data_IF_997851156097
#
_entry.id   IF_997851156097
#
_cell.length_a   1.000
_cell.length_b   1.000
_cell.length_c   1.000
_cell.angle_alpha   90.00
_cell.angle_beta   90.00
_cell.angle_gamma   90.00
#
_symmetry.space_group_name_H-M   'P 1'
#
loop_
_entity.id
_entity.type
_entity.pdbx_description
1 polymer ?
#
# COMPACT_ATOMS: atom_id res chain seq x y z
N UNK A 1 5.01 -17.49 29.49
CA UNK A 1 5.66 -16.37 28.57
C UNK A 1 7.14 -16.71 27.86
N UNK A 2 7.23 -17.24 26.79
CA UNK A 2 8.65 -17.69 26.31
C UNK A 2 8.99 -16.73 26.01
N UNK A 3 10.20 -16.73 26.62
CA UNK A 3 11.61 -15.97 27.19
C UNK A 3 12.50 -14.95 26.19
N UNK A 4 12.54 -15.67 24.42
CA UNK A 4 12.76 -15.28 23.43
C UNK A 4 12.30 -14.23 22.35
N UNK A 5 11.05 -14.09 22.71
CA UNK A 5 10.61 -13.36 21.76
C UNK A 5 10.94 -11.73 22.82
N UNK A 6 11.93 -11.10 22.16
CA UNK A 6 11.69 -9.89 23.58
C UNK A 6 11.89 -8.70 22.55
N UNK A 7 11.88 -7.46 22.98
CA UNK A 7 11.63 -6.47 21.92
C UNK A 7 13.05 -6.23 21.10
N UNK A 8 12.86 -5.59 19.51
CA UNK A 8 13.71 -5.59 18.81
C UNK A 8 14.05 -7.11 17.94
N UNK A 9 13.63 -8.57 18.59
CA UNK A 9 13.85 -9.69 17.99
C UNK A 9 13.62 -10.10 16.61
N UNK A 10 12.34 -9.51 15.95
CA UNK A 10 11.99 -8.97 14.82
C UNK A 10 11.88 -7.44 14.77
N UNK A 11 12.20 -6.63 13.59
CA UNK A 11 12.38 -5.25 13.58
C UNK A 11 11.03 -4.90 12.64
N UNK A 12 10.78 -3.47 12.07
CA UNK A 12 9.97 -3.11 11.35
C UNK A 12 8.11 -3.91 11.70
N UNK A 13 7.91 -3.75 12.93
CA UNK A 13 7.01 -4.62 13.58
C UNK A 13 6.40 -6.10 12.91
N UNK A 14 7.55 -6.83 12.71
CA UNK A 14 7.76 -8.52 12.57
C UNK A 14 7.10 -9.12 13.51
N UNK A 15 6.02 -10.23 13.31
CA UNK A 15 5.30 -10.73 14.74
C UNK A 15 6.61 -11.89 14.51
N UNK A 16 7.03 -11.78 16.19
CA UNK A 16 7.25 -12.66 16.78
C UNK A 16 7.00 -14.06 16.98
N UNK A 17 7.74 -15.39 16.76
CA UNK A 17 6.57 -16.41 17.49
C UNK A 17 7.96 -17.43 17.40
N UNK A 18 7.59 -18.63 18.43
CA UNK A 18 8.55 -19.63 18.64
C UNK A 18 8.84 -20.97 17.47
N UNK A 19 9.30 -20.90 16.69
CA UNK A 19 9.47 -22.55 16.23
C UNK A 19 9.21 -23.46 16.97
N UNK A 20 9.29 -24.97 16.01
CA UNK A 20 9.21 -26.42 16.78
C UNK A 20 10.70 -26.79 17.33
N UNK A 21 11.70 -25.97 17.13
CA UNK A 21 12.94 -25.64 17.47
C UNK A 21 13.35 -25.50 18.39
N UNK A 22 11.98 -24.76 19.07
CA UNK A 22 12.52 -23.92 20.34
C UNK A 22 13.18 -22.44 19.66
N UNK A 23 13.36 -22.00 18.78
CA UNK A 23 13.95 -20.86 18.29
C UNK A 23 12.87 -19.38 17.60
N UNK A 24 12.88 -18.50 17.83
CA UNK A 24 12.60 -17.19 17.65
C UNK A 24 12.56 -17.25 16.07
N UNK A 25 11.42 -17.05 15.69
CA UNK A 25 10.80 -16.79 14.26
C UNK A 25 10.04 -15.73 13.84
N UNK A 26 10.61 -14.84 12.74
CA UNK A 26 9.77 -13.47 12.21
C UNK A 26 9.13 -13.77 11.01
N UNK A 27 7.27 -13.48 11.34
CA UNK A 27 6.90 -13.00 9.93
C UNK A 27 6.85 -12.29 9.77
N UNK A 28 7.20 -11.66 8.52
CA UNK A 28 7.59 -10.43 7.81
C UNK A 28 6.39 -9.73 6.83
N UNK A 29 5.54 -10.24 6.50
CA UNK A 29 4.57 -10.46 5.52
C UNK A 29 3.89 -9.03 5.58
N UNK A 30 3.58 -8.09 6.82
CA UNK A 30 3.23 -7.33 6.83
C UNK A 30 4.18 -6.07 7.52
N UNK A 31 5.24 -6.23 7.31
CA UNK A 31 6.47 -5.47 7.24
C UNK A 31 6.80 -4.52 5.90
N UNK A 32 7.03 -4.71 4.70
CA UNK A 32 7.69 -4.32 3.15
C UNK A 32 8.61 -5.01 3.29
N UNK A 33 9.41 -5.30 4.66
CA UNK A 33 10.96 -6.33 4.49
C UNK A 33 10.55 -7.38 4.21
N UNK A 34 12.28 -8.50 4.19
CA UNK A 34 12.26 -9.70 4.16
C UNK A 34 13.66 -10.03 4.86
N UNK A 35 13.96 -11.18 5.13
CA UNK A 35 14.78 -11.76 6.28
C UNK A 35 14.54 -12.17 7.63
N UNK A 36 15.63 -13.02 7.84
CA UNK A 36 15.14 -13.55 9.39
C UNK A 36 14.31 -12.94 10.55
N UNK A 37 15.14 -11.41 10.49
CA UNK A 37 14.45 -10.25 11.32
C UNK A 37 13.72 -9.42 10.54
N UNK A 38 13.38 -9.42 9.45
CA UNK A 38 12.60 -8.07 8.78
C UNK A 38 13.21 -7.16 8.57
N UNK A 39 15.02 -7.59 7.97
CA UNK A 39 15.33 -5.98 8.25
C UNK A 39 16.44 -5.94 7.14
N UNK A 40 16.23 -6.74 6.03
CA UNK A 40 16.22 -6.61 4.94
C UNK A 40 15.36 -6.06 3.89
N UNK A 41 15.64 -5.40 3.10
CA UNK A 41 15.18 -4.47 1.75
C UNK A 41 14.64 -5.95 0.68
N UNK A 42 13.70 -6.16 0.28
CA UNK A 42 13.26 -7.32 -0.39
C UNK A 42 13.80 -6.72 -2.17
N UNK A 43 14.02 -7.54 -2.94
CA UNK A 43 13.72 -7.22 -4.37
C UNK A 43 12.78 -6.57 -4.92
N UNK A 44 12.87 -5.50 -5.87
CA UNK A 44 11.92 -4.66 -6.50
C UNK A 44 11.69 -4.51 -7.79
N UNK A 45 10.65 -4.12 -8.24
CA UNK A 45 10.43 -3.90 -9.53
C UNK A 45 10.97 -2.23 -9.76
N UNK A 46 11.50 -1.78 -10.85
CA UNK A 46 11.87 -0.51 -11.70
C UNK A 46 10.90 0.28 -12.44
N UNK A 47 10.37 1.12 -12.48
CA UNK A 47 9.43 1.24 -13.21
C UNK A 47 10.13 3.32 -13.47
N UNK A 48 10.31 3.64 -15.35
CA UNK A 48 10.98 4.65 -15.23
C UNK A 48 11.60 4.78 -16.63
N UNK A 49 12.29 5.88 -16.75
CA UNK A 49 13.23 6.34 -18.21
C UNK A 49 14.30 5.95 -17.96
N UNK A 50 14.51 4.26 -18.42
CA UNK A 50 15.21 3.08 -19.09
C UNK A 50 15.11 1.50 -18.97
N UNK A 51 14.20 1.25 -17.86
CA UNK A 51 13.13 0.37 -18.68
C UNK A 51 11.94 0.38 -18.37
N UNK A 52 11.17 0.78 -19.19
CA UNK A 52 9.92 1.29 -19.76
C UNK A 52 8.93 1.33 -18.57
N UNK A 53 7.50 2.06 -18.50
CA UNK A 53 6.45 2.10 -18.30
C UNK A 53 6.27 0.59 -18.07
N UNK A 54 5.11 0.39 -16.80
CA UNK A 54 4.56 -0.64 -16.76
C UNK A 54 3.92 -0.71 -15.50
N UNK A 55 2.58 -1.23 -15.52
CA UNK A 55 1.60 -1.83 -14.59
C UNK A 55 1.69 -3.13 -14.11
N UNK A 56 2.32 -3.42 -12.97
CA UNK A 56 2.43 -5.32 -13.14
C UNK A 56 1.22 -5.85 -12.93
N UNK A 57 0.28 -6.22 -13.65
CA UNK A 57 -1.16 -6.84 -13.68
C UNK A 57 -1.00 -8.42 -13.11
N UNK A 58 -1.50 -8.87 -11.76
CA UNK A 58 -1.31 -9.69 -11.85
C UNK A 58 -2.97 -10.45 -11.14
N UNK A 59 -3.57 -11.23 -11.85
CA UNK A 59 -4.72 -12.12 -11.73
C UNK A 59 -4.97 -12.85 -10.56
N UNK A 60 -5.71 -12.59 -9.26
CA UNK A 60 -5.44 -13.87 -8.15
C UNK A 60 -6.92 -14.12 -8.71
N UNK A 61 -7.30 -15.67 -8.98
CA UNK A 61 -8.33 -16.10 -9.57
C UNK A 61 -8.87 -17.01 -8.21
N UNK A 62 -8.00 -16.93 -7.08
CA UNK A 62 -8.84 -17.33 -5.77
C UNK A 62 -9.19 -16.51 -5.03
N UNK A 63 -8.78 -15.13 -5.49
CA UNK A 63 -9.42 -14.05 -4.33
C UNK A 63 -10.51 -14.22 -3.34
N UNK A 64 -10.53 -14.28 -2.36
CA UNK A 64 -11.15 -14.24 -1.53
C UNK A 64 -12.26 -12.97 -1.14
N UNK A 65 -13.36 -12.92 -1.35
CA UNK A 65 -14.38 -11.78 -0.81
C UNK A 65 -14.19 -11.68 0.77
N UNK A 66 -13.15 -10.96 0.90
CA UNK A 66 -13.71 -10.40 2.30
C UNK A 66 -13.35 -9.19 2.69
N UNK A 67 -14.40 -9.13 4.20
CA UNK A 67 -14.17 -7.48 4.85
C UNK A 67 -13.14 -7.20 4.84
N UNK A 68 -12.02 -7.51 5.17
CA UNK A 68 -10.25 -7.27 5.31
C UNK A 68 -9.51 -7.89 4.65
N UNK A 69 -8.44 -6.44 4.41
CA UNK A 69 -7.73 -6.74 3.79
C UNK A 69 -5.93 -5.85 4.40
N UNK A 70 -5.19 -6.46 4.25
CA UNK A 70 -3.87 -6.08 4.70
C UNK A 70 -3.01 -6.04 3.64
N UNK A 71 -2.56 -5.00 3.28
CA UNK A 71 -1.44 -4.91 1.91
C UNK A 71 -0.51 -4.04 2.58
N UNK A 72 0.51 -4.52 2.13
CA UNK A 72 2.41 -4.32 2.64
C UNK A 72 3.17 -4.31 1.55
N UNK A 73 3.47 -3.18 1.29
CA UNK A 73 4.80 -3.01 0.14
C UNK A 73 5.77 -1.80 0.60
N UNK A 74 7.12 -1.72 0.39
CA UNK A 74 8.16 -1.09 -0.15
C UNK A 74 7.77 0.04 -1.19
N UNK A 75 7.53 1.30 -1.30
CA UNK A 75 7.48 2.19 -2.46
C UNK A 75 8.86 3.17 -2.23
N UNK A 76 9.67 3.16 -3.09
CA UNK A 76 10.59 4.58 -3.60
C UNK A 76 10.64 5.09 -4.56
N UNK A 77 9.97 6.71 -4.55
CA UNK A 77 9.60 7.35 -5.60
C UNK A 77 10.50 8.35 -5.69
N UNK A 78 10.56 9.29 -6.74
CA UNK A 78 11.05 11.03 -7.05
C UNK A 78 9.41 11.69 -7.78
N UNK A 79 8.61 10.72 -8.39
CA UNK A 79 7.29 11.05 -8.86
C UNK A 79 6.36 11.67 -7.70
N UNK A 80 6.10 13.01 -8.63
CA UNK A 80 5.33 13.70 -7.74
C UNK A 80 3.69 13.56 -7.81
N UNK A 81 3.02 12.23 -8.60
CA UNK A 81 2.10 11.85 -9.33
C UNK A 81 2.47 10.74 -10.12
N UNK A 82 1.48 9.40 -9.72
CA UNK A 82 1.74 8.46 -10.35
C UNK A 82 0.34 7.44 -9.44
N UNK A 83 0.17 6.81 -10.12
CA UNK A 83 -0.76 5.52 -9.80
C UNK A 83 -0.11 4.71 -8.83
N UNK A 84 0.04 4.08 -7.92
CA UNK A 84 0.81 2.95 -6.87
C UNK A 84 0.19 1.94 -6.64
N UNK A 85 -0.92 1.67 -6.96
CA UNK A 85 -1.90 0.60 -6.58
C UNK A 85 -3.03 0.56 -7.23
N UNK A 86 -3.50 -0.43 -7.52
CA UNK A 86 -5.33 -0.75 -7.67
C UNK A 86 -5.20 -2.05 -7.63
N UNK A 87 -6.29 -2.50 -6.98
CA UNK A 87 -6.74 -3.87 -6.63
C UNK A 87 -7.92 -3.77 -6.96
N UNK A 88 -8.60 -4.22 -8.13
CA UNK A 88 -9.63 -4.25 -8.86
C UNK A 88 -10.90 -5.82 -8.77
N UNK A 89 -11.86 -6.16 -8.11
CA UNK A 89 -12.49 -7.58 -8.76
C UNK A 89 -13.22 -7.17 -9.95
N UNK A 90 -13.51 -8.70 -10.72
CA UNK A 90 -14.11 -8.59 -12.01
C UNK A 90 -15.39 -8.95 -11.78
N UNK A 91 -16.78 -8.18 -12.20
CA UNK A 91 -16.25 -7.42 -13.22
C UNK A 91 -16.42 -5.54 -12.91
N UNK A 92 -15.23 -5.00 -12.07
CA UNK A 92 -15.17 -3.77 -11.43
C UNK A 92 -15.76 -2.69 -11.02
N UNK A 93 -17.21 -4.16 -9.74
CA UNK A 93 -17.59 -3.56 -9.14
C UNK A 93 -16.81 -2.94 -7.31
N UNK A 94 -15.57 -3.49 -7.12
CA UNK A 94 -15.27 -2.92 -6.16
C UNK A 94 -13.74 -3.03 -6.61
N UNK A 95 -13.26 -1.56 -5.69
CA UNK A 95 -11.76 -1.52 -6.28
C UNK A 95 -11.08 -0.55 -4.82
N UNK A 96 -9.65 -0.98 -4.66
CA UNK A 96 -9.13 -0.17 -4.15
C UNK A 96 -7.79 0.73 -4.51
N UNK A 97 -7.80 1.68 -4.74
CA UNK A 97 -6.52 2.38 -5.06
C UNK A 97 -5.71 3.72 -4.22
N UNK A 98 -4.28 3.28 -4.61
CA UNK A 98 -3.74 4.20 -3.93
C UNK A 98 -2.90 5.10 -5.21
N UNK A 99 -3.19 6.57 -4.78
CA UNK A 99 -2.38 7.37 -5.62
C UNK A 99 -1.48 8.44 -5.66
N UNK A 100 -0.60 9.01 -6.11
CA UNK A 100 -0.10 10.15 -5.72
C UNK A 100 -0.23 11.14 -6.94
N UNK A 101 -1.01 12.00 -6.21
CA UNK A 101 -1.03 13.59 -7.06
C UNK A 101 -0.93 14.93 -6.83
N UNK A 102 0.20 15.32 -7.43
CA UNK A 102 1.03 16.63 -7.22
C UNK A 102 1.19 16.38 -5.76
N UNK A 103 1.76 15.43 -5.08
CA UNK A 103 2.46 15.45 -3.62
C UNK A 103 1.53 14.76 -2.47
N UNK A 104 0.02 14.95 -2.92
CA UNK A 104 -0.80 14.71 -2.12
C UNK A 104 -1.10 13.03 -2.41
N UNK A 105 -1.42 12.07 -1.17
CA UNK A 105 -1.32 10.87 -1.34
C UNK A 105 -3.22 11.19 -1.34
N UNK A 106 -3.81 9.67 -2.34
CA UNK A 106 -5.27 9.68 -2.21
C UNK A 106 -5.30 8.19 -1.97
N UNK A 107 -6.28 7.88 -1.44
CA UNK A 107 -7.02 6.80 -1.16
C UNK A 107 -8.18 6.62 -2.28
N UNK A 108 -8.84 5.46 -3.20
CA UNK A 108 -10.25 6.10 -3.70
C UNK A 108 -10.84 4.32 -2.91
N UNK A 109 -11.84 4.05 -2.50
CA UNK A 109 -12.30 2.91 -2.39
C UNK A 109 -13.92 3.21 -3.23
N UNK A 110 -14.21 1.98 -4.32
CA UNK A 110 -15.51 1.46 -4.83
C UNK A 110 -15.59 0.97 -4.05
N UNK A 111 -17.37 0.87 -3.67
CA UNK A 111 -17.87 -0.53 -2.38
C UNK A 111 -19.09 -0.95 -3.64
N UNK A 112 -19.07 -1.04 -4.95
CA UNK A 112 -20.49 -1.38 -5.93
C UNK A 112 -21.10 -0.53 -5.85
N UNK A 113 -20.25 0.89 -5.87
CA UNK A 113 -21.23 2.52 -5.97
C UNK A 113 -20.12 3.02 -7.41
N UNK A 114 -20.99 3.64 -7.84
CA UNK A 114 -20.19 4.54 -9.33
C UNK A 114 -19.25 5.37 -8.32
N UNK A 115 -19.88 6.73 -7.31
CA UNK A 115 -18.80 7.29 -7.07
C UNK A 115 -17.59 6.34 -6.02
N UNK A 116 -16.74 6.71 -6.05
CA UNK A 116 -15.78 6.03 -4.57
C UNK A 116 -15.93 7.14 -3.58
N UNK A 117 -15.52 6.55 -2.26
CA UNK A 117 -15.08 7.33 -1.21
C UNK A 117 -13.32 7.86 -1.20
N UNK A 118 -13.39 9.29 -1.18
CA UNK A 118 -11.88 9.35 -1.55
C UNK A 118 -11.65 10.24 0.35
N UNK A 119 -9.99 9.75 0.18
CA UNK A 119 -9.59 9.80 1.40
C UNK A 119 -7.91 10.61 0.77
N UNK A 120 -7.61 11.66 1.59
CA UNK A 120 -6.78 12.53 1.16
C UNK A 120 -5.73 12.85 2.64
N UNK A 121 -4.09 12.71 2.08
CA UNK A 121 -3.32 13.38 3.10
C UNK A 121 -2.02 13.70 2.31
N UNK A 122 -1.30 14.71 2.97
CA UNK A 122 0.30 15.33 2.62
C UNK A 122 0.72 14.54 3.10
N UNK A 123 1.68 13.33 2.44
CA UNK A 123 2.65 12.34 2.69
C UNK A 123 4.20 12.83 2.27
N UNK A 124 4.83 12.57 2.93
CA UNK A 124 6.41 12.62 2.31
C UNK A 124 6.97 11.72 1.99
N UNK A 125 6.56 10.92 0.58
CA UNK A 125 7.25 9.56 0.15
C UNK A 125 7.72 9.59 -1.13
N UNK A 126 7.78 10.83 -1.89
CA UNK A 126 8.20 11.39 -2.72
C UNK A 126 9.80 12.06 -2.73
N UNK A 127 10.72 11.65 -2.03
CA UNK A 127 12.25 12.21 -1.46
C UNK A 127 12.80 11.15 -2.00
N UNK A 128 12.76 9.83 -3.05
CA UNK A 128 13.46 9.02 -3.69
C UNK A 128 14.46 7.96 -2.41
N UNK A 129 13.47 7.80 -1.10
CA UNK A 129 13.98 7.01 -0.35
C UNK A 129 12.98 6.16 -0.03
N UNK A 130 13.58 4.53 0.58
CA UNK A 130 12.25 3.95 0.60
C UNK A 130 11.37 4.13 1.77
N UNK A 131 9.97 3.94 1.56
CA UNK A 131 9.21 3.99 2.56
C UNK A 131 8.28 2.52 2.87
N UNK A 132 8.06 2.03 3.71
CA UNK A 132 7.45 1.04 4.04
C UNK A 132 5.51 1.46 4.13
N UNK A 133 5.01 1.24 3.23
CA UNK A 133 3.43 0.95 3.11
C UNK A 133 2.76 -0.16 3.55
N UNK A 134 1.87 0.49 4.54
CA UNK A 134 0.84 -0.54 4.63
C UNK A 134 -0.85 0.13 5.02
N UNK A 135 -1.15 -0.51 3.94
CA UNK A 135 -2.83 -0.27 4.16
C UNK A 135 -3.98 -1.48 4.93
N UNK A 136 -4.73 -0.78 4.98
CA UNK A 136 -5.87 -1.67 5.71
C UNK A 136 -7.07 -1.71 5.33
N UNK A 137 -7.53 -2.55 4.62
CA UNK A 137 -9.24 -1.87 4.16
C UNK A 137 -9.79 -2.84 5.27
N UNK A 138 -11.07 -2.14 5.92
CA UNK A 138 -12.07 -2.46 6.31
C UNK A 138 -13.44 -2.02 5.65
N UNK A 139 -13.83 -3.46 5.38
CA UNK A 139 -15.30 -2.79 4.63
C UNK A 139 -14.94 -1.42 3.74
N UNK A 140 -16.11 -0.17 3.95
CA UNK A 140 -15.80 1.04 3.27
C UNK A 140 -14.91 1.62 3.91
N UNK A 141 -14.35 1.41 4.92
CA UNK A 141 -12.85 2.08 5.67
C UNK A 141 -11.40 1.89 5.25
N UNK A 142 -10.14 2.44 5.41
CA UNK A 142 -9.22 2.69 4.86
C UNK A 142 -8.56 3.61 6.05
N UNK A 143 -6.98 2.75 6.41
CA UNK A 143 -6.19 3.14 6.71
C UNK A 143 -4.78 2.88 5.93
N UNK A 144 -3.59 4.04 6.19
CA UNK A 144 -2.83 4.35 5.80
C UNK A 144 -1.97 4.44 6.90
N UNK A 145 -0.87 3.46 6.82
CA UNK A 145 0.09 3.67 7.57
C UNK A 145 1.73 3.88 6.62
N UNK A 146 2.62 4.68 7.15
CA UNK A 146 4.44 5.16 6.53
C UNK A 146 4.94 4.75 7.25
N UNK A 147 6.01 4.04 7.23
CA UNK A 147 6.81 3.36 7.88
C UNK A 147 6.84 3.34 9.62
N UNK A 148 5.67 3.09 9.62
CA UNK A 148 5.02 1.80 10.89
C UNK A 148 3.96 3.27 11.65
N UNK A 149 3.92 4.69 10.92
CA UNK A 149 3.17 5.55 11.78
C UNK A 149 1.85 5.92 10.63
N UNK A 150 0.48 5.81 11.76
CA UNK A 150 -0.97 5.95 11.39
C UNK A 150 -0.73 6.97 10.37
N UNK A 151 -0.81 7.24 9.43
CA UNK A 151 -1.23 8.77 8.25
C UNK A 151 -2.96 9.25 8.83
N UNK A 152 -3.21 10.13 9.48
CA UNK A 152 -4.49 10.72 9.46
C UNK A 152 -4.79 11.30 8.09
N UNK A 153 -5.89 10.49 7.88
CA UNK A 153 -6.76 10.85 6.09
C UNK A 153 -8.09 11.60 6.35
N UNK A 154 -7.66 12.28 5.55
CA UNK A 154 -9.03 13.24 5.32
C UNK A 154 -9.87 12.88 4.03
N UNK A 155 -11.45 12.60 4.81
CA UNK A 155 -12.20 11.88 3.52
C UNK A 155 -12.87 13.42 3.11
N UNK A 156 -12.62 13.45 2.08
CA UNK A 156 -13.64 14.43 0.74
C UNK A 156 -14.88 13.26 0.55
N UNK A 157 -15.79 13.88 0.63
CA UNK A 157 -17.17 12.97 0.29
C UNK A 157 -17.83 13.75 -1.16
N UNK A 158 -16.96 14.48 -1.79
CA UNK A 158 -17.22 15.04 -3.12
C UNK A 158 -15.46 15.25 -3.46
N UNK A 159 -15.41 14.36 -4.85
CA UNK A 159 -14.42 14.64 -5.79
C UNK A 159 -14.19 16.16 -5.94
N UNK A 160 -12.61 16.69 -5.77
CA UNK A 160 -11.95 17.96 -6.36
C UNK A 160 -12.53 18.21 -7.46
N UNK A 161 -13.11 18.98 -7.89
CA UNK A 161 -13.79 19.54 -9.76
C UNK A 161 -12.99 19.01 -10.52
N UNK A 162 -13.02 18.36 -11.61
CA UNK A 162 -12.81 17.45 -12.78
C UNK A 162 -11.20 18.41 -13.12
N UNK A 163 -10.30 17.10 -13.13
CA UNK A 163 -9.04 17.21 -14.02
C UNK A 163 -9.24 17.82 -15.48
N UNK A 164 -8.85 18.68 -16.07
CA UNK A 164 -9.39 19.67 -17.11
C UNK A 164 -9.12 18.36 -18.07
N UNK A 165 -10.45 18.32 -19.12
CA UNK A 165 -10.56 17.41 -20.66
C UNK A 165 -8.87 17.57 -21.02
N UNK A 166 -9.07 16.35 -21.80
CA UNK A 166 -7.51 16.44 -22.48
C UNK A 166 -8.31 17.46 -24.08
N UNK A 167 -7.13 18.42 -23.77
CA UNK A 167 -7.11 18.97 -25.21
C UNK A 167 -7.52 18.53 -26.76
N UNK A 168 -8.71 18.63 -27.13
CA UNK A 168 -8.78 18.62 -28.42
C UNK A 168 -7.20 18.85 -29.50
N UNK A 169 -6.99 18.06 -29.96
CA UNK A 169 -5.88 18.28 -30.68
C UNK A 169 -7.16 18.49 -32.34
N UNK A 170 -7.10 19.62 -32.88
CA UNK A 170 -7.73 19.40 -34.22
C UNK A 170 -6.16 19.52 -35.36
#
# INVERSE_FOLDING_TARGET
LNKLCYDFTCVHSGACSINENDEPSCDCVETSFIGERCDKLPKGFYFGKHHSIGTINHIVRTAHQGDYDIISFGLQTLSTSAQILRLESEPNLYSLEYEIVREQSYMKLYAGTKQPDIYSAVVQITDGVYHAIKIIRRLSTVELYVDGIRIKLEGETKLPRQLDQPMAIS
#
